data_IF_562695192351
#
_entry.id   IF_562695192351
#
_cell.length_a   1.000
_cell.length_b   1.000
_cell.length_c   1.000
_cell.angle_alpha   90.00
_cell.angle_beta   90.00
_cell.angle_gamma   90.00
#
_symmetry.space_group_name_H-M   'P 1'
#
loop_
_entity.id
_entity.type
_entity.pdbx_description
1 polymer ?
#
# COMPACT_ATOMS: atom_id res chain seq x y z
N UNK A 1 -13.45 -11.85 1.42
CA UNK A 1 -12.43 -11.61 2.61
C UNK A 1 -10.99 -11.97 2.54
N UNK A 2 -10.05 -11.00 2.45
CA UNK A 2 -8.80 -11.56 2.21
C UNK A 2 -8.15 -11.67 3.51
N UNK A 3 -8.30 -12.95 4.31
CA UNK A 3 -7.74 -13.13 5.31
C UNK A 3 -5.95 -13.64 5.25
N UNK A 4 -5.55 -13.05 4.47
CA UNK A 4 -3.67 -13.71 4.58
C UNK A 4 -3.52 -12.73 5.60
N UNK A 5 -2.85 -13.62 6.81
CA UNK A 5 -1.73 -12.68 7.31
C UNK A 5 -0.77 -11.66 7.32
N UNK A 6 -0.03 -11.87 6.27
CA UNK A 6 1.25 -11.33 5.97
C UNK A 6 0.72 -10.73 4.50
N UNK A 7 1.34 -9.67 3.96
CA UNK A 7 1.58 -9.00 2.89
C UNK A 7 2.64 -10.30 1.79
N UNK A 8 1.91 -10.54 1.07
CA UNK A 8 2.95 -10.75 -0.69
C UNK A 8 4.53 -10.09 -0.43
N UNK A 9 4.93 -10.64 -0.97
CA UNK A 9 6.42 -9.94 -0.92
C UNK A 9 6.74 -8.44 -2.12
N UNK A 10 5.94 -8.59 -3.28
CA UNK A 10 5.01 -7.79 -3.99
C UNK A 10 4.37 -6.58 -3.49
N UNK A 11 3.26 -7.08 -2.60
CA UNK A 11 2.83 -6.16 -1.97
C UNK A 11 3.01 -5.15 -0.99
N UNK A 12 4.58 -6.03 -0.37
CA UNK A 12 4.95 -5.17 1.00
C UNK A 12 5.92 -4.24 0.44
N UNK A 13 6.69 -4.39 -1.03
CA UNK A 13 7.33 -3.82 -1.80
C UNK A 13 6.67 -2.43 -2.54
N UNK A 14 5.64 -2.88 -2.79
CA UNK A 14 5.02 -1.90 -3.14
C UNK A 14 4.24 -0.42 -2.35
N UNK A 15 3.61 -1.30 -0.94
CA UNK A 15 3.33 -0.80 0.49
C UNK A 15 4.74 0.16 0.62
N UNK A 16 5.89 -0.03 0.74
CA UNK A 16 7.00 0.99 0.52
C UNK A 16 6.68 1.93 -0.41
N UNK A 17 7.16 1.77 -1.50
CA UNK A 17 6.67 2.41 -2.65
C UNK A 17 5.66 3.56 -2.45
N UNK A 18 4.92 3.23 -1.96
CA UNK A 18 3.72 4.41 -1.96
C UNK A 18 3.83 5.04 -0.80
N UNK A 19 4.14 4.30 0.35
CA UNK A 19 5.21 5.64 1.20
C UNK A 19 5.83 6.14 0.38
N UNK A 20 6.78 5.86 0.32
CA UNK A 20 7.97 6.96 -0.13
C UNK A 20 7.37 7.90 -1.12
N UNK A 21 6.34 7.70 -1.88
CA UNK A 21 5.24 8.98 -2.93
C UNK A 21 4.80 10.12 -2.18
N UNK A 22 5.04 10.06 -0.75
CA UNK A 22 4.17 10.90 0.05
C UNK A 22 2.64 11.58 -0.20
N UNK A 23 2.40 13.09 -0.06
CA UNK A 23 1.11 13.57 -0.25
C UNK A 23 0.70 13.33 -2.08
N UNK A 24 1.86 13.39 -2.88
CA UNK A 24 1.90 13.34 -4.14
C UNK A 24 1.02 12.08 -4.73
N UNK A 25 0.93 10.63 -3.96
CA UNK A 25 0.52 9.64 -3.77
C UNK A 25 1.34 8.97 -5.03
N UNK A 26 0.86 7.41 -5.59
CA UNK A 26 1.68 6.78 -6.36
C UNK A 26 0.70 6.65 -7.98
N UNK A 27 1.24 6.63 -8.81
CA UNK A 27 -0.10 6.53 -9.94
C UNK A 27 -0.13 5.15 -10.42
N UNK A 28 -1.31 4.60 -10.71
CA UNK A 28 -1.47 3.45 -11.17
C UNK A 28 -0.97 2.15 -12.32
N UNK A 29 -0.86 3.34 -13.35
CA UNK A 29 -0.10 3.03 -14.19
C UNK A 29 1.42 2.43 -14.43
N UNK A 30 1.58 1.72 -13.14
CA UNK A 30 3.33 1.05 -12.96
C UNK A 30 3.32 0.27 -12.63
N UNK A 31 4.06 -0.67 -13.23
CA UNK A 31 4.60 -2.19 -13.13
C UNK A 31 3.74 -3.09 -11.47
N UNK A 32 3.90 -2.12 -10.34
CA UNK A 32 2.77 -2.78 -9.32
C UNK A 32 1.69 -1.92 -9.03
N UNK A 33 0.73 -2.09 -10.01
CA UNK A 33 -0.35 -1.41 -10.52
C UNK A 33 -1.69 -2.49 -9.56
N UNK A 34 -1.31 -3.82 -9.97
CA UNK A 34 -2.21 -4.57 -9.47
C UNK A 34 -1.84 -4.66 -7.82
N UNK A 35 -0.73 -4.42 -7.26
CA UNK A 35 -0.74 -4.17 -5.93
C UNK A 35 -1.23 -3.05 -5.33
N UNK A 36 -1.17 -2.32 -5.67
CA UNK A 36 -1.76 -0.68 -5.11
C UNK A 36 -2.94 -1.18 -5.44
N UNK A 37 -4.05 -2.16 -6.29
CA UNK A 37 -4.99 -2.11 -6.31
C UNK A 37 -5.71 -3.21 -5.01
N UNK A 38 -4.74 -4.52 -4.99
CA UNK A 38 -4.93 -5.47 -3.68
C UNK A 38 -4.76 -4.37 -2.63
N UNK A 39 -3.79 -3.37 -2.10
CA UNK A 39 -3.72 -2.80 -1.02
C UNK A 39 -4.96 -1.86 -1.05
N UNK A 40 -5.50 -1.39 -1.89
CA UNK A 40 -6.89 -0.34 -1.67
C UNK A 40 -8.13 -1.46 -1.48
N UNK A 41 -8.15 -2.61 -2.02
CA UNK A 41 -9.24 -3.51 -1.62
C UNK A 41 -9.08 -3.99 -0.06
N UNK A 42 -7.88 -4.14 0.42
CA UNK A 42 -6.93 -4.58 1.91
C UNK A 42 -7.76 -2.90 2.77
N UNK A 43 -8.21 -1.85 2.29
CA UNK A 43 -8.33 -0.53 3.08
C UNK A 43 -6.19 0.01 3.08
N UNK A 44 -5.60 -0.38 2.65
CA UNK A 44 -3.93 0.05 3.17
C UNK A 44 -3.57 1.18 2.44
N UNK A 45 -4.55 1.70 0.94
CA UNK A 45 -4.56 2.50 0.22
C UNK A 45 -5.67 3.26 -0.46
N UNK A 46 -5.43 4.03 -0.87
CA UNK A 46 -7.02 4.84 -1.13
C UNK A 46 -6.74 5.21 -2.60
N UNK A 47 -7.26 4.69 -3.62
CA UNK A 47 -7.34 5.51 -5.21
C UNK A 47 -7.93 6.72 -4.70
N UNK A 48 -7.27 8.24 -5.42
CA UNK A 48 -7.89 9.25 -4.84
C UNK A 48 -8.31 9.84 -6.80
N UNK A 49 -8.45 9.15 -7.41
CA UNK A 49 -9.02 9.14 -9.01
C UNK A 49 -8.71 8.17 -9.28
N UNK A 50 -8.52 7.89 -10.70
CA UNK A 50 -8.91 6.98 -12.02
C UNK A 50 -7.45 6.45 -11.75
N UNK A 51 -6.21 7.37 -11.49
CA UNK A 51 -4.76 6.89 -12.04
C UNK A 51 -4.00 6.96 -10.34
N UNK A 52 -4.10 7.21 -9.42
CA UNK A 52 -3.60 7.51 -7.99
C UNK A 52 -3.75 7.26 -6.85
N UNK A 53 -2.81 6.29 -6.31
CA UNK A 53 -3.05 5.70 -4.65
C UNK A 53 -2.69 6.50 -3.72
N UNK A 54 -2.86 6.58 -2.76
CA UNK A 54 -2.54 7.34 -1.52
C UNK A 54 -2.35 6.20 -0.21
N UNK A 55 -1.98 6.56 0.17
CA UNK A 55 -1.63 5.78 1.73
C UNK A 55 -2.24 5.94 2.52
N UNK A 56 -3.24 5.50 3.34
CA UNK A 56 -3.94 5.22 4.37
C UNK A 56 -3.45 5.19 5.86
N UNK A 57 -3.91 5.63 6.47
CA UNK A 57 -3.25 5.51 8.40
C UNK A 57 -3.25 3.77 8.66
N UNK A 58 -4.35 3.05 7.71
CA UNK A 58 -4.16 1.84 8.14
C UNK A 58 -3.01 0.91 7.43
N UNK A 59 -2.62 1.94 5.95
CA UNK A 59 -1.27 1.46 5.49
C UNK A 59 0.04 2.05 6.15
N UNK A 60 0.12 3.10 6.68
CA UNK A 60 0.76 3.49 7.32
C UNK A 60 1.05 2.55 8.90
N UNK A 61 0.22 2.09 9.77
CA UNK A 61 0.25 1.25 10.40
C UNK A 61 1.02 -0.13 10.35
N UNK A 62 0.59 -0.61 8.69
CA UNK A 62 0.63 -1.88 8.21
C UNK A 62 2.48 -1.65 7.69
N UNK A 63 2.78 -0.73 7.24
CA UNK A 63 4.27 -0.29 6.72
C UNK A 63 5.40 -0.03 7.99
N UNK A 64 4.63 0.50 9.19
CA UNK A 64 5.26 0.44 10.33
C UNK A 64 5.78 -1.02 10.74
N UNK A 65 4.49 -1.86 10.77
CA UNK A 65 4.78 -3.30 11.53
C UNK A 65 5.65 -4.33 10.65
N UNK A 66 5.15 -4.66 8.89
CA UNK A 66 5.30 -5.02 8.14
C UNK A 66 6.95 -5.03 7.45
N UNK A 67 7.49 -4.07 7.41
CA UNK A 67 8.34 -3.19 6.18
C UNK A 67 9.63 -2.57 7.43
N UNK A 68 9.27 -1.72 8.43
CA UNK A 68 10.24 -1.08 9.55
C UNK A 68 10.69 -2.18 10.76
N UNK A 69 9.81 -3.09 10.78
CA UNK A 69 9.68 -4.33 12.20
C UNK A 69 9.24 -3.13 13.42
N UNK A 70 8.81 -2.41 13.20
CA UNK A 70 8.66 -1.39 14.28
C UNK A 70 7.35 -2.07 15.39
N UNK A 71 6.81 -1.82 16.34
CA UNK A 71 5.83 -2.19 16.92
C UNK A 71 4.81 -1.09 16.72
N UNK A 72 3.38 -1.86 16.37
CA UNK A 72 2.69 -1.04 15.71
C UNK A 72 1.91 0.49 16.95
#
# INVERSE_FOLDING_TARGET
MWNEPYLETCCRSALHRLKLSGNDGRPANVPDGPCLRRLNEMGLARSTGADRFTLTGAGDARHRTEILKLPA
#
